data_IF_312761852821
#
_entry.id   IF_312761852821
#
_cell.length_a   1.000
_cell.length_b   1.000
_cell.length_c   1.000
_cell.angle_alpha   90.00
_cell.angle_beta   90.00
_cell.angle_gamma   90.00
#
_symmetry.space_group_name_H-M   'P 1'
#
loop_
_entity.id
_entity.type
_entity.pdbx_description
1 polymer ?
#
# COMPACT_ATOMS: atom_id res chain seq x y z
N UNK A 1 -35.52 -14.37 46.13
CA UNK A 1 -36.36 -13.17 45.48
C UNK A 1 -35.96 -12.13 45.66
N UNK A 2 -35.28 -11.64 44.90
CA UNK A 2 -33.71 -11.97 43.97
C UNK A 2 -32.68 -10.65 44.19
N UNK A 3 -31.87 -11.22 44.03
CA UNK A 3 -30.43 -10.88 43.47
C UNK A 3 -30.58 -9.49 42.70
N UNK A 4 -29.56 -8.61 42.40
CA UNK A 4 -29.65 -7.82 41.65
C UNK A 4 -28.76 -6.62 41.92
N UNK A 5 -27.47 -6.08 41.78
CA UNK A 5 -26.76 -6.38 40.43
C UNK A 5 -25.58 -5.58 40.49
N UNK A 6 -24.27 -6.35 40.37
CA UNK A 6 -22.88 -5.22 40.55
C UNK A 6 -22.52 -5.10 38.73
N UNK A 7 -23.34 -3.45 38.79
CA UNK A 7 -23.08 -3.70 37.45
C UNK A 7 -22.10 -1.32 37.52
N UNK A 8 -21.66 -1.02 36.73
CA UNK A 8 -20.29 0.01 36.77
C UNK A 8 -19.11 0.04 37.90
N UNK A 9 -17.96 -0.68 37.58
CA UNK A 9 -17.03 -0.48 37.93
C UNK A 9 -16.02 -0.46 36.48
N UNK A 10 -16.68 -2.05 35.96
CA UNK A 10 -15.93 -2.41 34.61
C UNK A 10 -16.17 -1.29 33.58
N UNK A 11 -16.86 -0.26 33.38
CA UNK A 11 -17.40 0.86 32.51
C UNK A 11 -16.31 2.04 32.43
N UNK A 12 -15.66 2.44 34.12
CA UNK A 12 -14.73 3.02 33.82
C UNK A 12 -13.30 2.89 33.21
N UNK A 13 -12.58 1.64 33.86
CA UNK A 13 -11.46 1.21 33.58
C UNK A 13 -11.20 0.53 31.81
N UNK A 14 -12.21 0.72 31.41
CA UNK A 14 -12.55 0.36 29.98
C UNK A 14 -12.73 1.96 28.93
N UNK A 15 -12.68 2.79 29.46
CA UNK A 15 -12.28 4.22 29.15
C UNK A 15 -11.04 5.08 29.40
N UNK A 16 -9.90 4.37 30.19
CA UNK A 16 -8.83 5.02 30.68
C UNK A 16 -7.57 3.71 29.75
N UNK A 17 -7.91 3.23 28.61
CA UNK A 17 -7.06 2.79 27.73
C UNK A 17 -7.25 2.69 26.31
N UNK A 18 -7.96 4.36 25.81
CA UNK A 18 -7.95 4.51 24.77
C UNK A 18 -6.60 5.39 25.00
N UNK A 19 -4.83 4.69 24.65
CA UNK A 19 -3.87 5.35 24.24
C UNK A 19 -4.22 6.09 23.08
N UNK A 20 -3.70 7.52 23.71
CA UNK A 20 -3.60 8.12 21.97
C UNK A 20 -2.77 7.38 21.13
N UNK A 21 -3.17 6.96 20.37
CA UNK A 21 -2.59 5.81 19.36
C UNK A 21 -1.95 7.04 18.76
N UNK A 22 -0.60 7.02 18.38
CA UNK A 22 0.28 7.61 17.55
C UNK A 22 -0.02 7.51 16.23
N UNK A 23 -0.09 8.46 15.68
CA UNK A 23 -0.53 8.61 13.62
C UNK A 23 0.63 8.57 13.11
N UNK A 24 1.69 8.50 13.84
CA UNK A 24 2.76 8.74 12.81
C UNK A 24 3.36 7.52 12.24
N UNK A 25 3.99 6.70 11.37
CA UNK A 25 4.32 5.50 10.87
C UNK A 25 5.25 4.90 11.35
N UNK A 26 5.41 3.29 11.55
CA UNK A 26 6.67 3.42 12.35
C UNK A 26 7.77 2.54 11.62
N UNK A 27 6.78 2.40 10.19
CA UNK A 27 8.13 2.09 9.00
C UNK A 27 8.99 2.98 9.09
N UNK A 28 10.28 2.80 9.18
CA UNK A 28 11.69 3.77 9.09
C UNK A 28 11.79 3.84 7.69
N UNK A 29 11.54 4.30 6.78
CA UNK A 29 11.48 4.68 5.06
C UNK A 29 13.36 4.81 4.71
N UNK A 30 13.93 4.80 5.17
CA UNK A 30 15.44 4.68 5.15
C UNK A 30 16.39 3.59 4.80
N UNK A 31 17.07 3.56 4.26
CA UNK A 31 17.62 2.17 3.86
C UNK A 31 18.72 1.93 4.76
N UNK A 32 18.95 1.05 5.01
CA UNK A 32 19.72 0.25 6.27
C UNK A 32 21.08 0.53 6.12
N UNK A 33 22.27 0.39 5.31
CA UNK A 33 23.10 1.08 4.92
C UNK A 33 23.31 2.87 5.04
N UNK A 34 22.03 3.52 4.59
CA UNK A 34 22.07 5.14 5.24
C UNK A 34 21.74 4.97 6.30
N UNK A 35 21.27 4.66 7.40
CA UNK A 35 21.03 4.83 8.69
C UNK A 35 21.87 3.80 9.15
N UNK A 36 22.81 2.55 8.63
CA UNK A 36 24.52 2.32 9.29
C UNK A 36 25.51 3.58 9.14
N UNK A 37 25.26 4.20 7.90
CA UNK A 37 26.29 5.62 7.34
C UNK A 37 26.13 6.49 8.79
N UNK A 38 25.19 6.93 8.54
CA UNK A 38 24.74 8.10 9.69
C UNK A 38 24.87 7.66 11.07
N UNK A 39 24.46 7.21 11.54
CA UNK A 39 24.76 6.38 12.78
C UNK A 39 26.33 6.12 13.24
N UNK A 40 26.95 5.52 12.61
CA UNK A 40 28.64 5.53 12.86
C UNK A 40 29.38 6.86 12.77
N UNK A 41 28.67 7.40 11.90
CA UNK A 41 29.12 9.16 12.32
C UNK A 41 28.86 10.05 13.54
N UNK A 42 28.05 9.69 14.51
CA UNK A 42 27.67 10.26 15.58
C UNK A 42 29.01 11.03 16.14
N UNK A 43 28.66 11.94 17.17
CA UNK A 43 30.31 12.84 17.97
C UNK A 43 30.01 11.18 19.15
N UNK A 44 31.33 11.09 19.37
CA UNK A 44 32.11 10.40 20.26
C UNK A 44 32.02 8.67 20.02
N UNK A 45 31.90 8.35 18.33
CA UNK A 45 32.58 6.96 18.28
C UNK A 45 34.12 7.51 17.49
N UNK A 46 34.50 6.96 18.17
CA UNK A 46 35.86 6.45 17.82
C UNK A 46 36.00 5.01 16.47
N UNK A 47 36.92 5.44 16.21
CA UNK A 47 38.03 4.33 14.96
C UNK A 47 37.25 3.07 15.39
N UNK A 48 38.17 2.81 16.70
CA UNK A 48 38.29 1.33 17.49
C UNK A 48 36.49 0.89 17.66
N UNK A 49 35.14 1.83 18.08
CA UNK A 49 33.91 1.99 18.25
C UNK A 49 33.56 2.00 17.02
N UNK A 50 33.82 2.75 16.02
CA UNK A 50 33.28 2.36 14.92
C UNK A 50 33.69 0.73 14.34
N UNK A 51 34.94 0.36 14.33
CA UNK A 51 34.70 -0.66 13.27
C UNK A 51 34.34 -2.52 14.56
N UNK A 52 33.89 -1.89 15.46
CA UNK A 52 33.09 -3.10 16.93
C UNK A 52 31.76 -2.69 16.69
N UNK A 53 31.47 -1.73 16.17
CA UNK A 53 30.13 -1.68 15.90
C UNK A 53 29.50 -1.81 14.42
N UNK A 54 30.42 -2.17 13.43
CA UNK A 54 30.11 -2.19 11.83
C UNK A 54 29.94 -3.86 12.35
N UNK A 55 31.01 -4.57 13.32
CA UNK A 55 30.82 -6.10 13.23
C UNK A 55 29.81 -6.33 14.01
N UNK A 56 29.14 -5.74 15.11
CA UNK A 56 27.81 -5.65 15.86
C UNK A 56 26.42 -5.92 14.43
N UNK A 57 26.57 -4.71 14.04
CA UNK A 57 25.71 -4.60 12.67
C UNK A 57 25.76 -6.13 11.80
N UNK A 58 27.09 -6.50 11.69
CA UNK A 58 27.22 -7.59 10.61
C UNK A 58 26.57 -8.92 11.33
N UNK A 59 26.83 -8.90 12.86
CA UNK A 59 25.90 -10.35 13.30
C UNK A 59 24.77 -10.20 13.41
N UNK A 60 24.50 -8.94 13.55
CA UNK A 60 22.65 -8.96 13.66
C UNK A 60 22.34 -9.20 12.26
N UNK A 61 22.82 -8.74 11.75
CA UNK A 61 22.26 -8.21 9.84
C UNK A 61 22.07 -10.65 9.67
N UNK A 62 23.34 -11.13 9.85
CA UNK A 62 23.22 -12.48 10.04
C UNK A 62 22.51 -13.10 10.45
N UNK A 63 22.28 -13.14 11.84
CA UNK A 63 21.31 -13.71 12.37
C UNK A 63 20.43 -13.61 12.31
N UNK A 64 19.52 -12.25 11.59
CA UNK A 64 18.45 -12.29 11.78
C UNK A 64 17.82 -12.84 9.82
N UNK A 65 19.13 -12.66 9.43
CA UNK A 65 18.64 -13.55 7.79
C UNK A 65 18.64 -14.74 8.10
N UNK A 66 19.17 -15.08 9.15
CA UNK A 66 19.05 -16.61 9.13
C UNK A 66 17.62 -17.13 9.94
N UNK A 67 17.08 -16.05 10.47
CA UNK A 67 15.97 -16.33 11.52
C UNK A 67 14.54 -16.43 10.34
N UNK A 68 14.52 -15.49 9.84
CA UNK A 68 13.69 -14.82 8.82
C UNK A 68 13.76 -15.93 7.25
N UNK A 69 14.84 -16.67 7.23
CA UNK A 69 14.58 -17.67 6.00
C UNK A 69 13.81 -18.32 6.14
N UNK A 70 13.72 -19.27 7.76
CA UNK A 70 12.79 -20.14 7.85
C UNK A 70 11.06 -19.78 8.06
N UNK A 71 11.11 -18.36 8.21
CA UNK A 71 10.01 -17.79 8.03
C UNK A 71 9.32 -17.87 6.19
N UNK A 72 10.29 -17.42 5.84
CA UNK A 72 10.11 -17.28 4.23
C UNK A 72 9.45 -18.62 3.78
N UNK A 73 10.31 -19.76 3.83
CA UNK A 73 10.16 -20.94 3.44
C UNK A 73 9.26 -21.79 4.40
N UNK A 74 8.42 -21.34 4.91
CA UNK A 74 7.02 -21.79 5.70
C UNK A 74 5.84 -20.76 5.25
N UNK A 75 6.13 -19.69 5.08
CA UNK A 75 5.37 -18.68 3.90
C UNK A 75 5.01 -19.60 2.68
N UNK A 76 6.02 -19.68 2.26
CA UNK A 76 6.14 -20.77 0.68
C UNK A 76 5.69 -21.96 0.57
N UNK A 77 5.94 -22.55 1.54
CA UNK A 77 5.23 -24.28 1.63
C UNK A 77 4.10 -24.00 1.86
N UNK A 78 3.10 -23.02 2.49
CA UNK A 78 1.59 -22.93 3.07
C UNK A 78 1.13 -22.05 1.10
N UNK A 79 1.65 -21.21 0.88
CA UNK A 79 1.48 -20.64 -0.61
C UNK A 79 1.41 -21.75 -1.42
N UNK A 80 2.02 -22.61 -1.72
CA UNK A 80 2.26 -23.35 -2.93
C UNK A 80 1.02 -23.72 -3.97
N UNK A 81 0.25 -24.35 -2.89
CA UNK A 81 -0.72 -24.90 -3.41
C UNK A 81 -2.27 -23.94 -3.25
N UNK A 82 -2.04 -22.95 -3.30
CA UNK A 82 -2.68 -21.69 -4.34
C UNK A 82 -2.14 -20.49 -5.11
N UNK A 83 -0.94 -21.21 -4.99
CA UNK A 83 -0.23 -19.72 -6.36
C UNK A 83 -0.80 -20.01 -7.65
N UNK A 84 -0.86 -18.94 -8.12
CA UNK A 84 -1.46 -18.98 -9.34
C UNK A 84 -0.31 -19.39 -10.44
N UNK A 85 0.71 -19.61 -10.23
CA UNK A 85 2.33 -19.79 -11.20
C UNK A 85 2.61 -21.23 -11.16
N UNK A 86 1.86 -21.79 -10.53
CA UNK A 86 2.09 -23.42 -10.29
C UNK A 86 1.59 -23.86 -11.40
N UNK A 87 2.41 -25.42 -11.46
CA UNK A 87 1.83 -26.29 -12.96
C UNK A 87 0.42 -26.85 -12.80
N UNK A 88 0.16 -26.50 -11.71
CA UNK A 88 -1.22 -27.65 -11.11
C UNK A 88 -2.02 -26.68 -11.40
N UNK A 89 -3.73 -26.86 -11.31
CA UNK A 89 -4.47 -26.02 -10.78
C UNK A 89 -4.51 -25.75 -9.04
N UNK A 90 -4.46 -24.52 -8.96
CA UNK A 90 -4.77 -23.97 -7.55
C UNK A 90 -5.70 -24.38 -7.01
N UNK A 91 -5.53 -24.81 -5.96
CA UNK A 91 -6.03 -25.59 -4.61
C UNK A 91 -6.13 -24.08 -3.56
N UNK A 92 -7.19 -24.50 -3.12
CA UNK A 92 -7.78 -23.53 -1.73
C UNK A 92 -7.24 -24.05 0.28
N UNK A 93 -6.39 -25.17 -0.37
CA UNK A 93 -5.72 -25.97 1.21
C UNK A 93 -4.98 -24.95 1.81
N UNK A 94 -5.32 -24.92 2.89
CA UNK A 94 -4.28 -24.29 4.02
C UNK A 94 -4.51 -22.79 3.94
N UNK A 95 -5.56 -22.21 3.40
CA UNK A 95 -5.66 -20.63 3.02
C UNK A 95 -5.66 -20.01 4.30
N UNK A 96 -6.14 -20.31 5.10
CA UNK A 96 -6.38 -19.44 6.58
C UNK A 96 -5.35 -19.28 7.25
N UNK A 97 -4.58 -20.82 7.66
CA UNK A 97 -3.35 -20.76 8.36
C UNK A 97 -2.37 -20.26 7.50
N UNK A 98 -2.51 -20.09 6.21
CA UNK A 98 -1.49 -19.11 5.33
C UNK A 98 -1.50 -17.32 5.71
N UNK A 99 -2.86 -17.38 5.77
CA UNK A 99 -3.47 -16.12 5.92
C UNK A 99 -3.09 -15.49 7.10
N UNK A 100 -3.08 -16.24 8.11
CA UNK A 100 -2.74 -16.17 9.38
C UNK A 100 -1.31 -15.57 9.52
N UNK A 101 -0.38 -16.82 8.74
CA UNK A 101 1.10 -16.62 8.96
C UNK A 101 1.29 -15.30 8.50
N UNK A 102 0.64 -14.94 7.31
CA UNK A 102 1.11 -13.95 6.28
C UNK A 102 0.84 -12.22 6.98
N UNK A 103 -0.23 -12.56 7.73
CA UNK A 103 -0.51 -11.22 8.70
C UNK A 103 0.35 -11.27 9.80
N UNK A 104 1.23 -12.21 10.74
CA UNK A 104 2.26 -11.94 11.56
C UNK A 104 3.52 -11.76 11.47
N UNK A 105 3.67 -12.26 9.97
CA UNK A 105 4.90 -11.60 9.05
C UNK A 105 4.55 -10.29 8.59
N UNK A 106 3.68 -9.52 8.62
CA UNK A 106 3.14 -8.33 8.00
C UNK A 106 3.57 -7.58 9.30
N UNK A 107 3.33 -7.39 9.98
CA UNK A 107 2.87 -7.08 11.63
C UNK A 107 4.43 -6.46 12.10
N UNK A 108 5.09 -7.76 11.61
CA UNK A 108 6.49 -8.22 12.36
C UNK A 108 7.45 -6.79 10.85
N UNK A 109 6.74 -6.65 9.85
CA UNK A 109 7.22 -5.46 8.82
C UNK A 109 6.95 -4.42 9.14
N UNK A 110 6.03 -3.96 9.78
CA UNK A 110 5.16 -2.62 10.60
C UNK A 110 4.33 -2.57 9.15
N UNK A 111 3.71 -3.53 8.57
CA UNK A 111 2.38 -3.01 7.35
C UNK A 111 1.28 -3.21 8.56
N UNK A 112 0.15 -2.26 8.03
CA UNK A 112 -1.15 -2.50 8.40
C UNK A 112 -2.50 -2.99 7.20
N UNK A 113 -3.42 -3.18 7.91
CA UNK A 113 -4.48 -3.26 6.84
C UNK A 113 -5.06 -1.94 6.53
N UNK A 114 -4.95 -2.08 5.57
CA UNK A 114 -5.94 -0.65 5.20
C UNK A 114 -7.52 -0.64 5.34
N UNK A 115 -7.51 0.18 6.46
CA UNK A 115 -9.14 0.07 6.85
C UNK A 115 -9.97 0.77 5.61
N UNK A 116 -11.85 0.25 6.58
CA UNK A 116 -12.85 0.66 5.63
C UNK A 116 -13.01 1.88 5.40
N UNK A 117 -12.61 2.71 6.44
CA UNK A 117 -12.92 4.19 6.26
C UNK A 117 -11.48 4.75 4.93
N UNK A 118 -10.36 3.95 5.20
CA UNK A 118 -9.31 4.62 3.65
C UNK A 118 -9.89 3.85 3.06
N UNK A 119 -10.48 2.86 2.34
CA UNK A 119 -10.68 2.45 1.25
C UNK A 119 -11.83 3.71 0.94
N UNK A 120 -13.06 3.73 1.66
CA UNK A 120 -13.98 4.59 1.79
C UNK A 120 -13.96 5.85 1.24
N UNK A 121 -12.80 6.56 2.23
CA UNK A 121 -11.93 8.00 1.48
C UNK A 121 -11.30 7.69 0.03
N UNK A 122 -11.08 6.54 -0.41
CA UNK A 122 -10.35 6.40 -1.92
C UNK A 122 -11.21 6.58 -2.66
N UNK A 123 -12.48 5.97 -2.41
CA UNK A 123 -13.51 5.82 -3.30
C UNK A 123 -14.15 7.11 -3.61
N UNK A 124 -14.46 7.59 -2.53
CA UNK A 124 -15.43 8.96 -2.42
C UNK A 124 -14.11 10.29 -2.92
N UNK A 125 -12.87 10.05 -2.53
CA UNK A 125 -12.23 11.30 -2.81
C UNK A 125 -12.04 11.65 -4.02
N UNK A 126 -11.84 13.13 -4.77
CA UNK A 126 -11.58 13.45 -6.10
C UNK A 126 -10.14 12.68 -6.92
N UNK A 127 -9.84 11.53 -7.10
CA UNK A 127 -8.68 11.01 -7.99
C UNK A 127 -7.77 12.63 -8.67
N UNK A 128 -6.77 11.79 -8.18
CA UNK A 128 -5.40 12.91 -9.18
C UNK A 128 -5.47 12.65 -10.70
N UNK A 129 -6.20 11.11 -11.28
CA UNK A 129 -6.96 10.96 -12.36
C UNK A 129 -7.99 11.47 -12.74
N UNK A 130 -7.94 11.69 -14.00
CA UNK A 130 -9.48 12.03 -14.85
C UNK A 130 -10.30 11.29 -15.01
N UNK A 131 -10.33 10.22 -14.63
CA UNK A 131 -11.05 9.40 -14.86
C UNK A 131 -11.74 8.47 -13.74
N UNK A 132 -12.72 8.40 -12.88
CA UNK A 132 -12.86 7.58 -12.11
C UNK A 132 -12.95 5.60 -12.39
N UNK A 133 -12.68 4.76 -11.99
CA UNK A 133 -13.04 3.31 -11.97
C UNK A 133 -13.73 3.01 -10.76
N UNK A 134 -14.86 2.18 -11.71
CA UNK A 134 -15.71 1.26 -10.69
C UNK A 134 -15.03 -0.05 -10.55
N UNK A 135 -14.79 -0.63 -9.07
CA UNK A 135 -14.38 -1.60 -9.30
C UNK A 135 -15.85 -2.79 -8.64
N UNK A 136 -15.49 -3.59 -9.14
CA UNK A 136 -16.94 -4.80 -8.97
C UNK A 136 -16.31 -5.58 -7.94
N UNK A 137 -15.99 -5.35 -6.54
CA UNK A 137 -15.48 -5.98 -5.05
C UNK A 137 -16.62 -7.48 -4.99
N UNK A 138 -18.02 -7.35 -5.54
CA UNK A 138 -18.38 -8.53 -5.66
C UNK A 138 -17.99 -9.75 -6.22
N UNK A 139 -16.61 -9.74 -7.00
CA UNK A 139 -16.42 -10.22 -7.90
C UNK A 139 -15.15 -11.35 -7.14
N UNK A 140 -15.00 -11.09 -5.83
CA UNK A 140 -13.62 -11.36 -4.83
C UNK A 140 -14.34 -12.38 -3.74
N UNK A 141 -13.76 -13.21 -3.83
CA UNK A 141 -13.70 -14.57 -2.49
C UNK A 141 -12.78 -13.76 -1.55
N UNK A 142 -11.97 -13.58 -1.61
CA UNK A 142 -10.84 -12.86 -0.79
C UNK A 142 -10.10 -11.37 -1.21
N UNK A 143 -10.54 -10.00 -0.36
CA UNK A 143 -9.79 -9.05 -0.85
C UNK A 143 -9.20 -8.45 0.46
N UNK A 144 -7.67 -8.05 0.68
CA UNK A 144 -7.43 -7.44 1.71
C UNK A 144 -6.47 -6.55 0.75
N UNK A 145 -6.27 -5.27 1.61
CA UNK A 145 -4.79 -4.62 1.13
C UNK A 145 -3.81 -4.08 2.58
N UNK A 146 -2.95 -4.68 2.31
CA UNK A 146 -2.23 -4.25 3.51
C UNK A 146 -1.07 -2.59 2.87
N UNK A 147 -1.00 -1.87 4.11
CA UNK A 147 -0.39 -0.49 3.37
C UNK A 147 1.27 -0.64 4.06
N UNK A 148 2.39 0.09 3.70
CA UNK A 148 3.69 0.19 4.60
C UNK A 148 4.37 1.60 4.11
N UNK A 149 4.00 2.29 5.34
CA UNK A 149 4.37 3.72 4.98
C UNK A 149 4.14 4.36 4.15
N UNK A 150 3.57 5.86 4.17
CA UNK A 150 3.31 7.39 3.80
C UNK A 150 4.69 8.34 3.40
N UNK A 151 4.08 8.49 2.24
CA UNK A 151 5.19 9.61 1.59
C UNK A 151 4.00 10.80 0.59
N UNK A 152 4.70 12.01 0.88
CA UNK A 152 4.00 13.15 0.06
C UNK A 152 4.64 13.51 -1.46
N UNK A 153 4.54 13.26 -2.51
CA UNK A 153 4.58 13.71 -4.03
C UNK A 153 4.00 14.65 -4.35
N UNK A 154 5.28 15.89 -4.65
CA UNK A 154 4.66 17.22 -5.53
C UNK A 154 4.51 17.05 -6.56
N UNK A 155 3.58 17.14 -7.14
CA UNK A 155 2.97 16.83 -8.70
C UNK A 155 2.80 18.25 -9.25
N UNK A 156 3.04 18.76 -10.64
CA UNK A 156 2.52 20.39 -11.14
C UNK A 156 1.99 19.68 -12.31
N UNK A 157 0.91 20.01 -12.08
CA UNK A 157 -0.23 20.09 -12.98
C UNK A 157 -0.19 21.34 -13.58
N UNK A 158 -0.95 21.19 -15.06
CA UNK A 158 -1.36 22.68 -15.46
C UNK A 158 -2.97 22.39 -15.88
N UNK A 159 -3.18 23.80 -15.35
CA UNK A 159 -4.59 24.20 -15.68
C UNK A 159 -5.22 25.00 -16.68
N UNK A 160 -6.13 25.41 -17.36
CA UNK A 160 -6.53 26.47 -17.99
C UNK A 160 -5.92 26.16 -19.65
N UNK A 161 -5.65 25.12 -19.64
CA UNK A 161 -5.47 24.48 -21.16
C UNK A 161 -3.43 24.93 -21.24
N UNK A 162 -2.93 24.95 -19.93
CA UNK A 162 -1.65 25.17 -20.08
C UNK A 162 -0.99 26.61 -19.53
N UNK A 163 -2.22 27.10 -19.31
CA UNK A 163 -1.88 28.63 -18.78
C UNK A 163 -1.32 29.09 -17.13
N UNK A 164 -1.95 28.23 -16.59
CA UNK A 164 -1.66 27.80 -15.23
C UNK A 164 -0.84 26.70 -14.90
N UNK A 165 0.11 26.75 -14.08
CA UNK A 165 1.01 25.51 -13.16
C UNK A 165 0.31 25.76 -11.93
N UNK A 166 0.30 24.59 -11.34
CA UNK A 166 0.24 24.70 -9.53
C UNK A 166 0.91 23.14 -9.47
N UNK A 167 1.43 23.19 -8.13
CA UNK A 167 1.81 22.12 -7.57
C UNK A 167 0.75 21.79 -6.50
N UNK A 168 0.70 20.56 -6.60
CA UNK A 168 -0.60 19.57 -5.89
C UNK A 168 0.22 18.80 -5.18
N UNK A 169 -0.10 18.72 -3.53
CA UNK A 169 0.45 17.98 -2.80
C UNK A 169 -0.21 16.52 -3.31
N UNK A 170 0.44 15.28 -3.09
CA UNK A 170 -0.47 13.65 -3.42
C UNK A 170 -0.01 13.13 -2.02
N UNK A 171 -0.58 12.47 -1.18
CA UNK A 171 -0.08 11.50 -0.08
C UNK A 171 -0.50 10.05 -0.93
N UNK A 172 0.46 9.54 -0.25
CA UNK A 172 0.66 8.19 -1.32
C UNK A 172 0.97 7.39 -0.25
N UNK A 173 0.64 6.17 -0.14
CA UNK A 173 1.03 4.87 0.78
C UNK A 173 2.24 4.43 0.12
N UNK A 174 3.95 4.48 0.34
CA UNK A 174 5.05 3.62 -0.63
C UNK A 174 4.73 2.47 -0.53
N UNK A 175 3.97 1.50 -0.16
CA UNK A 175 4.18 0.04 -0.57
C UNK A 175 2.32 0.41 -0.35
N UNK A 176 2.01 -0.82 -1.40
CA UNK A 176 0.87 -1.46 -0.75
C UNK A 176 0.69 -3.18 -1.47
N UNK A 177 0.53 -4.18 -0.14
CA UNK A 177 0.41 -5.57 -0.77
C UNK A 177 -1.39 -5.74 -1.12
N UNK A 178 -1.74 -6.03 -2.20
CA UNK A 178 -2.98 -6.85 -2.41
C UNK A 178 -2.86 -8.46 -2.57
N UNK A 179 -4.04 -9.26 -1.90
CA UNK A 179 -4.09 -10.27 -2.11
C UNK A 179 -5.57 -10.55 -2.37
N UNK A 180 -5.88 -10.91 -3.56
CA UNK A 180 -7.06 -11.10 -4.34
C UNK A 180 -7.53 -12.56 -4.84
N UNK A 181 -8.63 -13.12 -4.78
CA UNK A 181 -8.85 -14.48 -5.10
C UNK A 181 -10.21 -14.64 -5.54
N UNK A 182 -10.60 -14.45 -7.32
CA UNK A 182 -11.50 -14.53 -7.92
C UNK A 182 -12.78 -15.72 -7.47
N UNK A 183 -13.93 -15.10 -7.87
CA UNK A 183 -15.02 -16.21 -7.48
C UNK A 183 -14.94 -17.25 -8.83
N UNK A 184 -15.12 -18.09 -8.67
CA UNK A 184 -15.27 -19.03 -9.81
C UNK A 184 -15.92 -19.33 -10.95
N UNK A 185 -16.30 -20.10 -11.98
CA UNK A 185 -16.63 -19.81 -13.26
C UNK A 185 -18.06 -19.82 -12.80
N UNK A 186 -18.34 -20.71 -11.97
CA UNK A 186 -19.98 -21.36 -11.92
C UNK A 186 -20.26 -19.92 -11.21
N UNK A 187 -19.77 -19.11 -9.97
CA UNK A 187 -20.58 -17.81 -9.62
C UNK A 187 -20.80 -16.64 -11.21
N UNK A 188 -20.02 -16.81 -11.90
CA UNK A 188 -19.97 -15.91 -12.81
C UNK A 188 -20.89 -16.28 -14.04
N UNK A 189 -20.79 -17.71 -14.00
CA UNK A 189 -22.78 -18.00 -15.06
C UNK A 189 -23.55 -17.62 -14.59
N UNK A 190 -24.06 -18.25 -12.83
CA UNK A 190 -25.31 -18.32 -12.65
C UNK A 190 -26.01 -16.65 -13.08
N UNK A 191 -24.66 -15.80 -12.64
CA UNK A 191 -25.26 -14.52 -12.46
C UNK A 191 -25.26 -13.54 -14.12
N UNK A 192 -24.80 -14.32 -15.25
CA UNK A 192 -24.92 -14.05 -16.31
C UNK A 192 -23.64 -12.95 -16.54
N UNK A 193 -22.21 -13.07 -15.81
CA UNK A 193 -21.34 -11.95 -16.02
C UNK A 193 -20.00 -12.72 -16.54
N UNK A 194 -20.14 -13.50 -17.60
CA UNK A 194 -19.47 -14.67 -18.17
C UNK A 194 -18.02 -13.35 -19.11
N UNK A 195 -18.60 -12.75 -19.28
CA UNK A 195 -17.78 -11.86 -19.84
C UNK A 195 -16.67 -11.05 -18.93
N UNK A 196 -16.92 -10.76 -18.08
CA UNK A 196 -15.65 -10.16 -16.59
C UNK A 196 -15.21 -11.72 -15.75
N UNK A 197 -15.24 -12.79 -16.23
CA UNK A 197 -14.77 -14.04 -15.73
C UNK A 197 -13.44 -14.07 -15.85
N UNK A 198 -12.24 -14.32 -15.45
CA UNK A 198 -10.54 -14.11 -15.94
C UNK A 198 -10.10 -14.88 -16.58
N UNK A 199 -10.78 -16.43 -16.47
CA UNK A 199 -10.42 -17.84 -16.99
C UNK A 199 -9.21 -18.16 -16.09
N UNK A 200 -8.55 -19.00 -16.61
CA UNK A 200 -7.49 -19.77 -16.20
C UNK A 200 -7.15 -18.82 -15.18
N UNK A 201 -6.21 -17.54 -15.97
CA UNK A 201 -5.51 -16.74 -15.09
C UNK A 201 -5.94 -15.96 -14.04
N UNK A 202 -7.06 -16.21 -13.67
CA UNK A 202 -7.61 -15.93 -12.39
C UNK A 202 -7.90 -17.04 -11.02
N UNK A 203 -7.16 -18.11 -11.37
CA UNK A 203 -7.22 -18.94 -10.35
C UNK A 203 -6.04 -18.73 -9.53
N UNK A 204 -6.24 -19.33 -8.37
CA UNK A 204 -5.60 -18.97 -6.81
C UNK A 204 -5.62 -18.05 -6.14
N UNK A 205 -4.54 -17.39 -5.24
CA UNK A 205 -4.65 -16.20 -4.82
C UNK A 205 -3.81 -15.55 -4.96
N UNK A 206 -3.95 -14.71 -5.73
CA UNK A 206 -3.20 -13.68 -6.51
C UNK A 206 -2.35 -12.53 -4.77
N UNK A 207 -0.85 -12.75 -5.13
CA UNK A 207 -0.35 -11.73 -4.34
C UNK A 207 0.01 -10.65 -5.17
N UNK A 208 0.01 -9.10 -4.74
CA UNK A 208 0.99 -8.25 -5.72
C UNK A 208 1.16 -7.22 -4.77
N UNK A 209 2.72 -6.90 -4.87
CA UNK A 209 2.85 -5.88 -4.22
C UNK A 209 3.53 -4.28 -5.22
N UNK A 210 2.98 -2.78 -4.78
CA UNK A 210 2.86 -2.01 -5.52
C UNK A 210 3.66 -1.14 -4.76
N UNK A 211 4.82 -0.61 -5.51
CA UNK A 211 5.02 1.41 -4.69
C UNK A 211 3.92 1.97 -5.27
N UNK A 212 4.42 3.65 -4.37
CA UNK A 212 3.94 4.38 -4.86
C UNK A 212 2.42 4.87 -5.18
N UNK A 213 1.24 3.74 -4.11
CA UNK A 213 0.11 4.83 -4.64
C UNK A 213 -1.10 5.30 -4.04
N UNK A 214 -1.07 6.16 -4.81
CA UNK A 214 -2.04 7.80 -4.30
C UNK A 214 -2.88 7.14 -3.42
N UNK A 215 -3.41 7.69 -1.93
CA UNK A 215 -4.39 7.13 -1.27
C UNK A 215 -5.75 7.43 -1.78
N UNK A 216 -6.01 8.25 -2.27
CA UNK A 216 -7.57 8.74 -3.42
C UNK A 216 -7.60 7.88 -4.76
N UNK A 217 -6.42 7.04 -5.47
CA UNK A 217 -6.51 6.48 -5.89
C UNK A 217 -6.64 4.91 -6.07
N UNK A 218 -6.71 3.98 -4.78
CA UNK A 218 -6.18 3.13 -4.76
C UNK A 218 -7.20 1.76 -5.21
N UNK A 219 -8.44 2.34 -6.32
CA UNK A 219 -9.19 1.50 -7.12
C UNK A 219 -8.27 1.22 -8.16
N UNK A 220 -7.02 2.20 -8.58
CA UNK A 220 -6.20 1.81 -9.64
C UNK A 220 -5.90 0.54 -9.99
N UNK A 221 -5.59 -0.15 -8.89
CA UNK A 221 -4.30 -1.86 -8.70
C UNK A 221 -5.49 -2.32 -8.75
N UNK A 222 -6.80 -2.46 -8.69
CA UNK A 222 -7.53 -3.16 -9.36
C UNK A 222 -7.63 -3.72 -10.54
N UNK A 223 -7.64 -5.16 -11.05
CA UNK A 223 -7.86 -5.57 -12.09
C UNK A 223 -8.61 -5.61 -12.52
N UNK A 224 -10.09 -5.65 -12.38
CA UNK A 224 -11.41 -5.62 -12.96
C UNK A 224 -12.11 -4.41 -12.53
N UNK A 225 -11.54 -3.49 -12.63
CA UNK A 225 -11.94 -1.66 -12.85
C UNK A 225 -12.69 -1.53 -14.08
N UNK A 226 -13.90 -1.12 -14.30
CA UNK A 226 -14.45 -0.14 -15.07
C UNK A 226 -14.54 1.39 -15.29
N UNK A 227 -14.05 1.86 -16.67
CA UNK A 227 -13.78 3.02 -16.67
C UNK A 227 -15.26 3.77 -16.29
N UNK A 228 -15.59 4.78 -15.60
CA UNK A 228 -16.32 5.55 -15.48
C UNK A 228 -16.54 6.92 -15.68
N UNK A 229 -16.87 7.43 -16.59
CA UNK A 229 -16.61 9.24 -17.15
C UNK A 229 -16.57 10.08 -15.98
N UNK A 230 -15.90 10.85 -15.58
CA UNK A 230 -15.85 11.82 -14.40
C UNK A 230 -17.01 13.10 -15.09
N UNK A 231 -17.53 13.53 -14.30
CA UNK A 231 -18.69 14.75 -14.58
C UNK A 231 -18.48 15.70 -15.52
N UNK A 232 -17.09 16.37 -15.33
CA UNK A 232 -16.53 17.29 -16.39
C UNK A 232 -16.41 16.73 -18.21
N UNK A 233 -15.67 15.05 -17.53
CA UNK A 233 -16.04 14.50 -19.27
C UNK A 233 -17.41 14.26 -19.73
N UNK A 234 -17.90 14.16 -19.38
CA UNK A 234 -19.62 13.79 -19.48
C UNK A 234 -20.04 15.23 -20.17
N UNK A 235 -19.78 16.57 -19.47
CA UNK A 235 -20.27 17.73 -20.11
C UNK A 235 -19.35 17.97 -21.35
N UNK A 236 -17.94 18.19 -21.36
CA UNK A 236 -17.03 18.05 -22.38
C UNK A 236 -17.73 17.00 -23.86
N UNK A 237 -18.49 15.92 -23.68
CA UNK A 237 -18.58 15.26 -24.82
C UNK A 237 -20.24 15.62 -25.03
N UNK A 238 -20.96 15.33 -23.98
CA UNK A 238 -22.19 15.72 -24.19
C UNK A 238 -22.97 17.06 -24.38
N UNK A 239 -22.18 18.20 -23.95
CA UNK A 239 -22.58 19.57 -24.28
C UNK A 239 -22.43 20.22 -25.86
N UNK A 240 -21.02 20.22 -26.62
CA UNK A 240 -21.63 19.87 -27.94
C UNK A 240 -22.26 19.34 -28.39
N UNK A 241 -22.81 17.46 -27.70
CA UNK A 241 -23.74 16.98 -28.63
C UNK A 241 -25.00 17.73 -28.47
N UNK A 242 -25.49 17.89 -27.35
CA UNK A 242 -26.58 19.23 -27.12
C UNK A 242 -26.93 20.20 -27.78
N UNK A 243 -25.79 20.91 -27.88
CA UNK A 243 -25.85 22.43 -29.01
C UNK A 243 -25.85 22.53 -30.33
N UNK A 244 -25.06 20.78 -30.81
CA UNK A 244 -25.15 20.45 -31.91
C UNK A 244 -26.86 19.56 -32.67
N UNK A 245 -27.27 19.36 -31.73
CA UNK A 245 -28.54 18.14 -31.94
C UNK A 245 -29.80 19.57 -31.80
N UNK A 246 -29.74 20.95 -30.98
CA UNK A 246 -30.49 22.06 -30.54
C UNK A 246 -30.23 22.89 -32.10
N UNK A 247 -29.16 23.06 -32.33
CA UNK A 247 -28.57 24.20 -33.59
C UNK A 247 -29.35 23.12 -34.96
N UNK A 248 -29.56 21.86 -34.68
CA UNK A 248 -30.27 21.35 -36.09
C UNK A 248 -31.51 21.29 -35.94
N UNK A 249 -31.83 21.22 -34.91
CA UNK A 249 -33.07 20.62 -34.73
C UNK A 249 -33.59 22.40 -34.54
N UNK A 250 -33.08 23.39 -34.15
CA UNK A 250 -33.94 24.76 -34.61
C UNK A 250 -33.54 25.14 -35.82
N UNK A 251 -33.01 24.85 -36.51
CA UNK A 251 -32.52 24.94 -38.61
C UNK A 251 -33.23 24.30 -39.47
N UNK A 252 -33.91 23.37 -39.10
CA UNK A 252 -34.13 21.95 -39.61
C UNK A 252 -35.45 21.48 -39.07
N UNK A 253 -35.62 21.14 -37.71
CA UNK A 253 -36.78 20.67 -37.39
C UNK A 253 -38.43 20.77 -37.34
N UNK A 254 -38.34 22.16 -38.09
CA UNK A 254 -39.81 22.24 -39.04
C UNK A 254 -39.99 21.65 -40.43
N UNK A 255 -38.71 21.69 -41.09
CA UNK A 255 -38.36 20.99 -42.44
C UNK A 255 -38.40 19.80 -42.41
N UNK A 256 -38.10 18.81 -41.11
CA UNK A 256 -37.97 17.69 -40.68
C UNK A 256 -39.58 17.17 -40.03
N UNK A 257 -40.52 18.10 -39.70
CA UNK A 257 -41.85 17.67 -38.84
C UNK A 257 -42.67 18.42 -40.07
N UNK A 258 -42.29 18.47 -41.19
CA UNK A 258 -43.47 19.00 -41.97
C UNK A 258 -44.23 19.95 -41.81
N UNK A 259 -43.77 20.75 -40.80
CA UNK A 259 -44.55 22.00 -40.54
C UNK A 259 -44.67 23.19 -41.54
N UNK A 260 -43.34 23.01 -42.82
CA UNK A 260 -43.36 24.49 -43.56
C UNK A 260 -42.51 23.83 -44.99
N UNK A 261 -43.61 22.57 -45.35
CA UNK A 261 -43.59 22.11 -47.21
C UNK A 261 -44.86 22.96 -48.10
N UNK A 262 -44.45 23.93 -48.52
CA UNK A 262 -45.26 24.37 -49.71
C UNK A 262 -44.01 24.50 -50.77
N UNK A 263 -43.39 23.58 -50.91
CA UNK A 263 -42.54 23.14 -51.69
C UNK A 263 -41.87 21.89 -51.79
N UNK A 264 -41.19 21.21 -52.76
CA UNK A 264 -40.87 19.86 -52.87
C UNK A 264 -39.79 20.04 -52.26
N UNK A 265 -39.57 19.14 -51.06
CA UNK A 265 -38.49 19.39 -50.23
C UNK A 265 -37.50 17.97 -50.81
N UNK A 266 -36.62 18.60 -51.68
CA UNK A 266 -35.39 17.61 -51.80
C UNK A 266 -35.27 16.61 -51.33
N UNK A 267 -35.16 15.06 -51.43
CA UNK A 267 -34.69 13.76 -50.61
C UNK A 267 -33.23 14.14 -50.26
N UNK A 268 -31.94 14.50 -51.42
CA UNK A 268 -30.62 14.92 -50.86
C UNK A 268 -30.64 15.88 -49.35
N UNK A 269 -31.58 16.70 -49.57
CA UNK A 269 -31.67 17.73 -48.20
C UNK A 269 -32.02 17.34 -47.05
N UNK A 270 -32.76 16.21 -47.06
CA UNK A 270 -33.22 15.33 -45.86
C UNK A 270 -32.14 14.60 -45.93
N UNK A 271 -31.46 13.92 -46.51
CA UNK A 271 -30.41 13.48 -46.49
C UNK A 271 -29.39 13.95 -46.38
N UNK A 272 -28.51 14.96 -46.46
CA UNK A 272 -27.71 15.56 -45.90
C UNK A 272 -27.67 16.19 -44.61
N UNK A 273 -28.94 16.42 -43.68
CA UNK A 273 -28.89 16.43 -42.58
C UNK A 273 -29.22 15.47 -41.61
N UNK A 274 -29.67 14.26 -42.48
CA UNK A 274 -29.64 13.06 -41.67
C UNK A 274 -27.35 12.39 -41.54
N UNK A 275 -27.01 12.75 -42.71
CA UNK A 275 -25.43 12.59 -42.65
C UNK A 275 -25.13 13.23 -41.73
N UNK A 276 -25.47 14.88 -41.51
CA UNK A 276 -24.87 15.31 -40.62
C UNK A 276 -24.62 15.22 -39.15
N UNK A 277 -25.98 14.88 -38.97
CA UNK A 277 -26.52 13.89 -37.48
C UNK A 277 -25.35 12.76 -37.08
N UNK A 278 -25.68 11.87 -38.15
CA UNK A 278 -25.24 10.90 -38.47
C UNK A 278 -23.94 10.67 -37.90
N UNK A 279 -22.87 11.57 -38.85
CA UNK A 279 -21.45 12.33 -38.48
C UNK A 279 -21.27 12.51 -37.58
N UNK A 280 -22.08 13.37 -36.91
CA UNK A 280 -22.08 14.12 -35.56
C UNK A 280 -22.30 13.52 -34.14
N UNK A 281 -23.08 12.02 -34.11
CA UNK A 281 -22.82 10.77 -33.49
C UNK A 281 -21.65 10.56 -33.28
N UNK A 282 -21.62 9.70 -34.20
CA UNK A 282 -20.45 8.71 -34.55
C UNK A 282 -19.34 9.88 -34.09
N UNK A 283 -18.94 11.03 -34.41
CA UNK A 283 -18.23 11.56 -33.95
C UNK A 283 -17.94 11.47 -32.41
N UNK A 284 -18.84 11.86 -31.65
CA UNK A 284 -18.90 11.83 -30.08
C UNK A 284 -18.94 10.60 -29.32
N UNK A 285 -19.36 9.23 -30.08
CA UNK A 285 -19.06 8.04 -30.12
C UNK A 285 -17.48 7.55 -30.07
N UNK A 286 -16.82 7.85 -30.57
CA UNK A 286 -15.56 7.97 -31.32
C UNK A 286 -14.64 8.82 -30.95
N UNK A 287 -15.12 9.71 -29.90
CA UNK A 287 -14.08 10.51 -29.26
C UNK A 287 -14.30 9.79 -27.86
N UNK A 288 -15.83 9.67 -27.41
CA UNK A 288 -15.94 8.48 -26.40
C UNK A 288 -14.95 7.51 -25.81
N UNK A 289 -14.80 6.39 -27.35
CA UNK A 289 -13.83 5.79 -27.05
C UNK A 289 -12.33 5.98 -27.20
N UNK A 290 -11.98 6.88 -27.85
CA UNK A 290 -10.31 7.49 -27.86
C UNK A 290 -10.25 7.71 -26.14
N UNK A 291 -10.71 8.43 -25.67
CA UNK A 291 -10.84 9.12 -24.12
C UNK A 291 -10.63 7.88 -23.37
N UNK A 292 -11.24 6.91 -23.31
CA UNK A 292 -11.31 5.52 -22.57
C UNK A 292 -10.35 4.54 -23.28
N UNK A 293 -9.76 5.08 -23.62
CA UNK A 293 -8.28 3.97 -24.57
C UNK A 293 -7.32 4.51 -23.76
N UNK A 294 -7.17 5.91 -24.25
CA UNK A 294 -6.01 6.69 -23.66
C UNK A 294 -6.13 6.07 -21.97
N UNK A 295 -6.91 6.49 -21.29
CA UNK A 295 -7.29 6.08 -19.64
C UNK A 295 -6.63 4.48 -19.40
N UNK A 296 -7.13 3.56 -20.30
CA UNK A 296 -6.53 2.34 -20.01
C UNK A 296 -5.30 2.05 -20.39
N UNK A 297 -4.87 2.60 -21.15
CA UNK A 297 -3.36 2.83 -21.33
C UNK A 297 -2.16 3.46 -20.97
N UNK A 298 -3.14 4.26 -20.01
CA UNK A 298 -2.05 5.22 -18.65
C UNK A 298 -2.18 4.15 -17.55
N UNK A 299 -3.51 3.70 -17.33
CA UNK A 299 -3.29 2.71 -15.97
C UNK A 299 -2.51 1.97 -16.36
N UNK A 300 -2.67 1.33 -17.28
CA UNK A 300 -1.72 0.05 -17.58
C UNK A 300 -0.35 0.00 -17.25
N UNK A 301 0.23 1.62 -18.05
CA UNK A 301 1.54 1.97 -17.90
C UNK A 301 1.67 2.22 -16.50
N UNK A 302 0.97 3.10 -15.52
CA UNK A 302 1.14 2.91 -14.69
C UNK A 302 1.07 1.86 -13.53
N UNK A 303 0.83 1.10 -13.55
CA UNK A 303 0.11 -0.04 -12.69
C UNK A 303 1.76 -1.41 -13.19
N UNK A 304 2.45 -1.39 -14.30
CA UNK A 304 3.69 -1.75 -14.82
C UNK A 304 4.56 -1.01 -14.41
N UNK A 305 4.67 0.27 -14.21
CA UNK A 305 5.89 0.86 -13.31
C UNK A 305 6.11 0.77 -11.92
N UNK A 306 4.75 0.93 -10.91
CA UNK A 306 4.30 0.42 -10.08
C UNK A 306 4.58 -1.06 -9.39
N UNK A 307 4.08 -1.75 -9.94
CA UNK A 307 3.81 -3.40 -9.80
C UNK A 307 5.80 -3.49 -9.34
N UNK A 308 6.02 -3.73 -8.46
CA UNK A 308 7.50 -4.67 -7.92
C UNK A 308 7.90 -6.07 -7.85
N UNK A 309 6.58 -6.59 -6.79
CA UNK A 309 6.67 -8.46 -7.39
C UNK A 309 5.06 -8.64 -7.75
N UNK A 310 4.90 -10.45 -7.78
CA UNK A 310 3.53 -11.18 -7.82
C UNK A 310 3.98 -11.81 -7.40
N UNK A 311 2.88 -12.79 -6.69
CA UNK A 311 2.85 -13.94 -5.94
C UNK A 311 4.09 -14.53 -5.12
N UNK A 312 4.81 -15.86 -5.02
CA UNK A 312 5.62 -16.25 -4.21
C UNK A 312 6.66 -14.58 -3.90
N UNK A 313 7.09 -14.34 -4.79
CA UNK A 313 7.87 -12.77 -5.18
C UNK A 313 7.50 -11.97 -4.01
N UNK A 314 6.61 -11.73 -3.75
CA UNK A 314 5.68 -10.78 -2.60
C UNK A 314 6.43 -11.27 -1.33
N UNK A 315 6.57 -12.56 -1.54
CA UNK A 315 7.07 -13.10 0.04
C UNK A 315 7.88 -13.03 0.58
N UNK A 316 8.95 -13.00 -0.60
CA UNK A 316 10.78 -13.32 -0.24
C UNK A 316 10.41 -11.78 0.00
N UNK A 317 10.00 -10.54 -0.47
CA UNK A 317 10.14 -9.30 -0.02
C UNK A 317 9.52 -9.03 0.87
N UNK A 318 8.56 -9.13 1.54
CA UNK A 318 7.73 -8.98 2.83
C UNK A 318 9.26 -9.19 3.82
N UNK A 319 9.63 -10.17 4.05
CA UNK A 319 10.29 -11.02 5.02
C UNK A 319 11.40 -9.94 4.62
N UNK A 320 12.33 -9.78 3.37
CA UNK A 320 13.34 -9.04 3.17
C UNK A 320 13.18 -7.36 3.74
N UNK A 321 12.15 -6.92 3.88
CA UNK A 321 11.48 -5.76 4.17
C UNK A 321 11.45 -5.31 5.73
N UNK A 322 10.86 -6.76 6.16
CA UNK A 322 10.85 -6.81 7.79
C UNK A 322 12.09 -7.13 8.56
N UNK A 323 13.15 -7.94 7.96
CA UNK A 323 14.36 -8.41 8.25
C UNK A 323 15.33 -6.77 8.07
N UNK A 324 14.93 -5.66 7.30
CA UNK A 324 15.59 -4.46 6.83
C UNK A 324 15.05 -3.88 8.28
N UNK A 325 14.01 -3.81 8.70
CA UNK A 325 13.15 -2.97 10.05
C UNK A 325 14.02 -3.53 11.22
N UNK A 326 14.13 -4.55 11.55
CA UNK A 326 14.78 -5.35 12.47
C UNK A 326 16.08 -4.95 12.76
N UNK A 327 16.71 -5.06 11.97
CA UNK A 327 18.41 -4.86 12.10
C UNK A 327 18.10 -3.47 12.73
N UNK A 328 17.50 -2.15 11.65
CA UNK A 328 17.83 -0.87 11.78
C UNK A 328 17.00 -0.98 13.49
N UNK A 329 16.39 -1.01 13.89
CA UNK A 329 15.65 -0.68 15.15
C UNK A 329 16.35 -1.02 16.47
N UNK A 330 16.75 -2.60 15.89
CA UNK A 330 18.01 -2.86 17.20
C UNK A 330 19.41 -2.59 17.14
N UNK A 331 19.80 -1.88 15.84
CA UNK A 331 21.03 -1.26 16.10
C UNK A 331 20.96 0.20 16.30
N UNK A 332 20.02 0.94 16.29
CA UNK A 332 19.54 2.13 16.45
C UNK A 332 19.35 2.11 18.29
N UNK A 333 18.99 1.46 18.85
CA UNK A 333 18.97 0.85 20.37
C UNK A 333 19.74 0.81 20.93
N UNK A 334 20.30 -0.43 20.44
CA UNK A 334 21.98 -0.44 20.68
C UNK A 334 22.96 0.77 20.94
N UNK A 335 23.24 1.18 19.74
CA UNK A 335 24.16 2.33 19.68
C UNK A 335 23.70 3.25 20.50
N UNK A 336 22.36 3.99 20.74
CA UNK A 336 22.10 4.99 21.37
C UNK A 336 22.44 4.71 22.82
N UNK A 337 21.80 3.56 23.61
CA UNK A 337 22.11 3.02 24.85
C UNK A 337 23.74 3.07 25.12
N UNK A 338 24.09 2.48 24.59
CA UNK A 338 26.08 2.61 24.43
C UNK A 338 26.55 3.90 24.52
N UNK A 339 26.67 4.63 23.50
CA UNK A 339 26.89 6.12 23.07
C UNK A 339 26.61 7.20 24.44
N UNK A 340 25.42 7.37 24.60
CA UNK A 340 24.67 7.74 25.48
C UNK A 340 24.51 7.30 26.98
N UNK A 341 25.60 6.40 27.54
CA UNK A 341 25.02 5.42 28.82
C UNK A 341 25.05 6.02 30.27
N UNK A 342 25.15 7.58 29.97
CA UNK A 342 25.18 8.23 31.02
C UNK A 342 24.04 9.34 31.34
N UNK A 343 22.59 9.03 30.55
CA UNK A 343 21.97 10.02 29.84
C UNK A 343 20.81 8.75 30.73
N UNK A 344 21.31 7.76 31.16
CA UNK A 344 20.02 6.76 31.87
C UNK A 344 18.80 6.91 31.55
N UNK A 345 18.44 6.18 30.19
CA UNK A 345 17.26 5.96 29.39
C UNK A 345 16.84 5.28 30.10
N UNK A 346 14.97 5.48 29.81
CA UNK A 346 13.80 4.43 30.10
C UNK A 346 13.49 4.76 28.08
N UNK A 347 12.71 3.68 28.60
CA UNK A 347 11.87 3.15 27.07
C UNK A 347 11.75 4.39 26.64
N UNK A 348 10.50 5.22 27.03
CA UNK A 348 9.99 6.94 26.37
C UNK A 348 11.05 7.40 25.88
N UNK A 349 12.66 7.47 26.76
CA UNK A 349 13.40 8.59 27.06
C UNK A 349 14.23 8.22 25.39
N UNK A 350 14.35 6.52 25.55
CA UNK A 350 15.01 6.33 24.70
C UNK A 350 14.30 6.22 23.07
N UNK A 351 12.78 5.85 23.09
CA UNK A 351 12.15 6.49 21.75
C UNK A 351 12.47 7.95 21.58
N UNK A 352 11.97 8.92 21.96
CA UNK A 352 11.60 10.12 21.49
C UNK A 352 13.40 11.04 21.60
N UNK A 353 14.66 10.12 21.60
CA UNK A 353 15.81 10.49 21.48
C UNK A 353 16.18 9.93 20.13
N UNK A 354 14.99 8.84 19.75
CA UNK A 354 15.60 8.04 18.09
C UNK A 354 14.69 8.74 17.17
N UNK A 355 13.86 8.49 17.86
CA UNK A 355 12.46 9.58 17.06
C UNK A 355 13.13 11.09 16.68
N UNK A 356 13.50 11.76 17.57
CA UNK A 356 14.28 13.01 16.87
C UNK A 356 15.55 12.82 16.27
N UNK A 357 16.14 11.82 16.53
CA UNK A 357 17.37 11.90 15.73
C UNK A 357 17.70 11.45 13.80
N UNK A 358 16.19 10.66 13.65
CA UNK A 358 15.32 10.16 12.54
C UNK A 358 15.26 11.51 12.13
N UNK A 359 14.20 12.07 12.60
CA UNK A 359 13.66 13.61 12.12
C UNK A 359 14.77 14.55 11.58
N UNK A 360 15.52 14.72 12.51
CA UNK A 360 16.90 15.25 12.33
C UNK A 360 17.60 15.59 11.05
N UNK A 361 18.21 14.12 11.26
CA UNK A 361 19.11 13.40 10.18
C UNK A 361 17.90 13.18 8.76
N UNK A 362 17.02 12.42 8.66
CA UNK A 362 16.55 11.96 7.51
C UNK A 362 15.36 12.80 6.71
N UNK A 363 14.51 13.55 7.81
CA UNK A 363 13.05 14.31 8.04
C UNK A 363 11.99 13.22 7.83
N UNK A 364 12.23 12.13 8.66
CA UNK A 364 11.15 11.21 8.70
C UNK A 364 10.59 11.03 10.09
N UNK A 365 9.57 11.66 10.07
CA UNK A 365 8.60 11.55 11.59
C UNK A 365 7.72 10.67 11.68
N UNK A 366 8.21 9.64 12.63
CA UNK A 366 7.66 7.97 12.72
C UNK A 366 7.60 8.36 14.10
N UNK A 367 6.78 6.93 14.27
CA UNK A 367 6.66 6.23 16.36
C UNK A 367 7.46 5.37 15.80
N UNK A 368 9.05 5.43 16.83
CA UNK A 368 9.68 4.13 16.69
C UNK A 368 9.49 2.93 17.61
N UNK A 369 9.47 1.62 17.46
CA UNK A 369 9.16 0.27 17.40
C UNK A 369 10.51 0.12 18.90
N UNK A 370 10.26 1.09 19.88
CA UNK A 370 11.36 0.53 20.78
C UNK A 370 11.42 -0.08 21.65
N UNK A 371 9.81 -0.63 22.04
CA UNK A 371 9.45 -1.97 22.61
C UNK A 371 10.15 -3.31 22.31
N UNK A 372 9.98 -3.42 20.88
CA UNK A 372 10.32 -4.31 20.18
C UNK A 372 11.77 -4.40 19.72
N UNK A 373 12.59 -3.28 19.28
CA UNK A 373 13.63 -3.29 19.54
C UNK A 373 14.61 -3.81 21.04
N UNK A 374 14.00 -3.38 22.08
CA UNK A 374 14.47 -3.93 23.15
C UNK A 374 14.32 -5.12 23.63
N UNK A 375 12.83 -5.58 23.24
CA UNK A 375 12.74 -6.96 23.13
C UNK A 375 13.71 -7.77 22.81
N UNK A 376 14.04 -7.46 21.39
CA UNK A 376 14.86 -8.16 20.58
C UNK A 376 16.40 -7.97 21.62
N UNK A 377 17.14 -6.97 21.74
CA UNK A 377 18.30 -7.19 22.47
C UNK A 377 18.19 -8.05 23.58
N UNK A 378 16.91 -8.04 24.57
CA UNK A 378 16.96 -8.77 25.74
C UNK A 378 16.99 -10.10 25.42
N UNK A 379 16.28 -10.77 24.39
CA UNK A 379 16.17 -12.01 24.20
C UNK A 379 17.71 -12.70 23.60
N UNK A 380 18.42 -11.58 22.95
CA UNK A 380 19.70 -11.49 22.90
C UNK A 380 20.91 -11.85 23.72
N UNK A 381 20.22 -11.19 25.23
CA UNK A 381 21.00 -11.13 26.33
C UNK A 381 21.95 -9.66 26.28
N UNK A 382 21.94 -8.99 25.73
CA UNK A 382 22.63 -7.68 25.05
C UNK A 382 22.00 -6.52 25.65
N UNK A 383 20.58 -6.44 26.79
CA UNK A 383 20.19 -5.47 27.06
C UNK A 383 20.05 -5.71 28.57
N UNK A 384 20.27 -5.62 29.37
CA UNK A 384 19.68 -5.11 30.62
C UNK A 384 18.95 -4.27 31.41
N UNK A 385 17.81 -4.09 32.36
CA UNK A 385 16.60 -3.15 33.05
C UNK A 385 17.17 -3.39 34.40
N UNK A 386 17.05 -2.25 34.51
CA UNK A 386 17.13 -2.01 36.07
C UNK A 386 16.07 -1.96 36.86
N UNK A 387 16.19 -2.24 38.12
CA UNK A 387 14.66 -1.93 38.90
C UNK A 387 13.97 -0.98 38.55
N UNK A 388 14.57 0.28 38.41
CA UNK A 388 13.91 1.52 38.25
C UNK A 388 13.38 1.82 37.11
N UNK A 389 14.06 1.00 35.96
CA UNK A 389 13.31 1.15 34.28
C UNK A 389 14.46 1.63 33.60
N UNK A 390 15.80 1.64 34.14
CA UNK A 390 16.70 2.57 33.71
C UNK A 390 17.54 1.11 32.63
N UNK A 391 17.67 1.61 31.29
CA UNK A 391 18.13 0.63 30.15
C UNK A 391 19.51 0.77 30.01
N UNK A 392 20.53 0.02 29.82
CA UNK A 392 22.10 -0.88 29.97
C UNK A 392 22.29 -1.56 28.89
N UNK A 393 23.21 -1.30 27.84
CA UNK A 393 23.95 -2.79 26.76
C UNK A 393 25.17 -3.04 27.30
N UNK A 394 25.09 -4.14 27.12
CA UNK A 394 26.54 -4.51 26.93
C UNK A 394 27.76 -3.83 26.04
N UNK A 395 28.44 -3.81 26.71
CA UNK A 395 30.10 -3.14 25.63
C UNK A 395 30.09 -4.35 24.65
N UNK A 396 30.47 -3.68 23.25
CA UNK A 396 30.88 -4.49 22.07
C UNK A 396 31.12 -5.58 22.23
N UNK A 397 33.20 -5.35 23.07
CA UNK A 397 33.78 -6.92 23.16
C UNK A 397 32.74 -7.70 23.57
N UNK A 398 31.76 -7.85 24.48
CA UNK A 398 30.91 -8.48 25.43
C UNK A 398 29.60 -9.00 23.87
N UNK A 399 29.10 -7.96 23.72
CA UNK A 399 27.99 -7.65 22.99
C UNK A 399 28.37 -9.29 21.31
N UNK A 400 29.92 -8.64 21.15
CA UNK A 400 30.04 -9.61 20.17
C UNK A 400 30.27 -10.98 20.71
N UNK A 401 31.06 -11.15 21.86
CA UNK A 401 30.71 -12.67 22.18
C UNK A 401 29.39 -13.53 22.77
N UNK A 402 28.43 -12.44 22.82
CA UNK A 402 27.26 -12.84 22.84
C UNK A 402 26.66 -13.12 21.23
N UNK A 403 26.84 -12.78 20.49
CA UNK A 403 25.96 -12.86 19.02
C UNK A 403 26.97 -13.86 18.22
N UNK A 404 28.57 -14.58 18.98
CA UNK A 404 29.13 -15.78 18.40
C UNK A 404 28.62 -16.40 18.89
N UNK A 405 28.51 -16.59 20.17
CA UNK A 405 27.96 -17.78 21.06
C UNK A 405 26.40 -18.12 20.49
N UNK A 406 25.58 -17.23 20.75
CA UNK A 406 24.05 -16.88 19.41
C UNK A 406 24.28 -17.71 18.52
N UNK A 407 25.08 -17.65 17.68
CA UNK A 407 25.37 -18.11 16.22
C UNK A 407 25.44 -19.49 16.07
N UNK A 408 26.40 -19.58 17.23
CA UNK A 408 27.28 -21.17 16.57
C UNK A 408 26.30 -22.00 17.50
N UNK A 409 25.25 -21.71 18.56
CA UNK A 409 24.11 -22.85 19.17
C UNK A 409 22.65 -22.62 18.48
N UNK A 410 22.45 -21.91 16.96
CA UNK A 410 21.24 -22.11 16.48
C UNK A 410 21.21 -23.46 16.67
N UNK A 411 22.21 -24.01 15.59
CA UNK A 411 22.35 -25.42 15.76
C UNK A 411 22.51 -26.49 16.83
N UNK A 412 21.86 -27.58 17.58
CA UNK A 412 22.12 -28.55 18.37
C UNK A 412 22.47 -29.87 18.08
N UNK A 413 23.00 -30.16 16.80
CA UNK A 413 23.34 -31.17 15.99
C UNK A 413 23.81 -32.33 16.83
#
# INVERSE_FOLDING_TARGET
>A
MDEGGSENINGAKAKEKEKNVDKRQQYIPVSRAKVKKAIFQLEGINDDTRDGLAKVSEMLEAIWHHSSHAGAENLKSLYESMDPDQIDTPGCKGKEEFLDTLAEALIDGNWEEISDKEMQDALEGEDVFAISLDVRFDEFVTMKLYKLGEVSIQDERSSFFGLKKETVTIDSFDRIIQILEFQDESWFAERKRMKHYQGEEGKGLHIRLFKTVPKLDLETIFPNTSPMMRGVDKIKIGAPLLGGLVTIGMKFGPLLLGENTSGDTSLSLLGGILAALGTYVMKTYLSYQKTREKYQTRISKDLFFKGQANNAAVLNMIVDLGEEQEVKEALLAYTFLLLESDNNYNDEGLDDRIEGWLLDTFGCDIDFEVDDALDKLEKMRMLSKTEDGILSVTNIVESLTILDDYWDNIYNY
#
